data_IF_490319425372
#
_entry.id   IF_490319425372
#
_cell.length_a   1.000
_cell.length_b   1.000
_cell.length_c   1.000
_cell.angle_alpha   90.00
_cell.angle_beta   90.00
_cell.angle_gamma   90.00
#
_symmetry.space_group_name_H-M   'P 1'
#
loop_
_entity.id
_entity.type
_entity.pdbx_description
1 polymer ?
#
# COMPACT_ATOMS: atom_id res chain seq x y z
N UNK A 1 24.57 -3.39 22.77
CA UNK A 1 24.13 -2.96 21.36
C UNK A 1 23.64 -3.90 20.92
N UNK A 2 23.02 -4.20 19.90
CA UNK A 2 22.42 -5.03 19.28
C UNK A 2 23.31 -5.47 18.07
N UNK A 3 22.77 -6.74 17.54
CA UNK A 3 24.12 -7.00 17.18
C UNK A 3 23.51 -6.87 15.34
N UNK A 4 24.36 -5.98 14.61
CA UNK A 4 24.08 -5.28 13.47
C UNK A 4 24.01 -6.61 12.25
N UNK A 5 22.73 -6.56 12.00
CA UNK A 5 21.67 -7.41 11.09
C UNK A 5 22.38 -7.20 9.22
N UNK A 6 22.66 -8.68 8.55
CA UNK A 6 22.72 -8.48 7.39
C UNK A 6 21.69 -8.89 6.50
N UNK A 7 20.50 -7.61 6.20
CA UNK A 7 19.51 -7.79 5.90
C UNK A 7 19.10 -8.13 4.14
N UNK A 8 18.68 -9.09 3.22
CA UNK A 8 18.43 -9.31 2.16
C UNK A 8 17.06 -8.77 1.57
N UNK A 9 16.26 -8.06 0.73
CA UNK A 9 15.31 -7.87 0.41
C UNK A 9 14.72 -8.32 -1.41
N UNK A 10 13.96 -9.83 -1.23
CA UNK A 10 14.20 -9.90 -2.73
C UNK A 10 12.61 -9.76 -3.40
N UNK A 11 12.40 -8.97 -4.17
CA UNK A 11 10.88 -8.84 -5.11
C UNK A 11 11.24 -9.20 -6.39
N UNK A 12 11.10 -9.82 -6.90
CA UNK A 12 11.04 -10.10 -8.22
C UNK A 12 9.87 -9.81 -9.31
N UNK A 13 8.99 -8.50 -8.82
CA UNK A 13 8.42 -7.78 -9.56
C UNK A 13 8.44 -7.64 -11.02
N UNK A 14 7.69 -7.38 -11.92
CA UNK A 14 7.80 -7.21 -13.43
C UNK A 14 8.30 -5.86 -13.40
N UNK A 15 9.68 -5.20 -14.01
CA UNK A 15 10.85 -4.13 -14.39
C UNK A 15 9.61 -2.85 -14.69
N UNK A 16 8.64 -3.06 -15.51
CA UNK A 16 7.89 -1.98 -15.13
C UNK A 16 6.84 -1.14 -14.24
N UNK A 17 6.76 -2.59 -12.68
CA UNK A 17 6.05 -2.38 -12.08
C UNK A 17 6.39 -1.30 -10.80
N UNK A 18 5.42 -0.45 -10.03
CA UNK A 18 5.90 0.43 -9.17
C UNK A 18 4.36 0.49 -8.69
N UNK A 19 4.44 0.24 -7.28
CA UNK A 19 2.96 0.67 -6.18
C UNK A 19 3.22 0.65 -5.09
N UNK A 20 2.54 0.62 -4.18
CA UNK A 20 2.91 0.63 -2.50
C UNK A 20 4.02 -0.51 -1.95
N UNK A 21 3.50 -1.40 -2.67
CA UNK A 21 4.42 -2.48 -2.64
C UNK A 21 5.98 -2.42 -2.36
N UNK A 22 6.18 -1.86 -3.70
CA UNK A 22 7.72 -1.48 -3.79
C UNK A 22 7.93 -0.03 -2.88
N UNK A 23 7.15 0.74 -2.83
CA UNK A 23 7.37 1.90 -2.36
C UNK A 23 7.94 1.75 -0.85
N UNK A 24 7.26 0.47 -0.14
CA UNK A 24 7.50 0.15 1.51
C UNK A 24 8.67 -0.50 1.24
N UNK A 25 8.84 -1.43 0.82
CA UNK A 25 10.56 -2.29 0.68
C UNK A 25 11.72 -0.65 0.31
N UNK A 26 11.80 -0.26 -0.21
CA UNK A 26 12.62 0.90 -0.27
C UNK A 26 12.33 1.51 1.43
N UNK A 27 10.97 1.93 1.44
CA UNK A 27 11.28 2.82 2.65
C UNK A 27 11.68 2.04 3.73
N UNK A 28 11.41 0.63 3.85
CA UNK A 28 11.84 -0.42 5.15
C UNK A 28 13.35 -0.07 4.75
N UNK A 29 13.80 -0.93 3.72
CA UNK A 29 15.28 -0.84 3.66
C UNK A 29 16.03 0.30 3.70
N UNK A 30 15.91 1.71 3.37
CA UNK A 30 16.35 3.03 4.18
C UNK A 30 16.71 3.04 5.84
N UNK A 31 15.37 2.23 6.19
CA UNK A 31 15.05 2.67 7.68
C UNK A 31 15.82 2.38 8.55
N UNK A 32 16.14 0.66 8.09
CA UNK A 32 16.81 -0.42 8.79
C UNK A 32 18.36 0.15 8.56
N UNK A 33 18.89 0.43 6.83
CA UNK A 33 19.98 1.16 6.94
C UNK A 33 20.61 2.10 7.91
N UNK A 34 19.46 3.12 8.13
CA UNK A 34 19.88 4.62 8.65
C UNK A 34 20.06 3.42 10.58
N UNK A 35 19.86 2.78 10.83
CA UNK A 35 19.74 1.94 12.25
C UNK A 35 20.84 1.36 11.81
N UNK A 36 21.88 1.46 10.99
CA UNK A 36 22.93 0.68 10.80
C UNK A 36 23.38 -0.40 10.27
N UNK A 37 22.10 -1.54 10.19
CA UNK A 37 22.23 -2.58 9.22
C UNK A 37 22.67 -2.33 8.28
N UNK A 38 23.33 -3.83 7.56
CA UNK A 38 23.30 -3.64 6.37
C UNK A 38 22.33 -4.37 5.43
N UNK A 39 22.03 -3.76 4.55
CA UNK A 39 20.57 -3.71 3.47
C UNK A 39 20.99 -4.19 1.77
N UNK A 40 20.48 -4.66 1.83
CA UNK A 40 21.15 -5.31 0.17
C UNK A 40 19.53 -5.69 -0.57
N UNK A 41 19.24 -4.81 -1.28
CA UNK A 41 17.91 -4.91 -1.74
C UNK A 41 17.93 -5.56 -3.64
N UNK A 42 17.35 -6.97 -3.94
CA UNK A 42 17.16 -7.56 -4.97
C UNK A 42 16.08 -7.78 -5.69
N UNK A 43 16.29 -7.06 -6.67
CA UNK A 43 14.92 -7.32 -7.71
C UNK A 43 15.46 -7.49 -9.41
N UNK A 44 14.42 -7.38 -10.39
CA UNK A 44 14.59 -7.75 -11.77
C UNK A 44 15.88 -6.72 -12.05
N UNK A 45 16.94 -6.93 -13.06
CA UNK A 45 17.81 -5.79 -14.00
C UNK A 45 17.18 -4.57 -14.32
N UNK A 46 17.24 -3.54 -14.04
CA UNK A 46 16.78 -2.09 -14.84
C UNK A 46 15.32 -2.59 -14.62
N UNK A 47 14.92 -2.40 -13.45
CA UNK A 47 13.54 -2.21 -12.89
C UNK A 47 13.46 -1.00 -12.49
N UNK A 48 12.28 -0.53 -11.92
CA UNK A 48 11.92 0.79 -11.46
C UNK A 48 12.56 0.78 -10.00
N UNK A 49 11.96 -0.54 -9.35
CA UNK A 49 12.49 -1.02 -8.23
C UNK A 49 14.08 -1.06 -7.89
N UNK A 50 14.68 -0.96 -8.42
CA UNK A 50 16.46 -1.25 -7.99
C UNK A 50 16.88 0.32 -8.94
N UNK A 51 16.36 0.80 -9.72
CA UNK A 51 16.80 2.05 -9.99
C UNK A 51 16.58 2.86 -8.97
N UNK A 52 15.26 3.15 -8.01
CA UNK A 52 14.68 3.52 -7.52
C UNK A 52 15.45 3.32 -6.03
N UNK A 53 15.68 2.41 -5.66
CA UNK A 53 16.37 1.56 -4.62
C UNK A 53 17.83 2.41 -4.45
N UNK A 54 18.76 2.40 -5.93
CA UNK A 54 20.46 2.77 -5.93
C UNK A 54 20.35 4.63 -5.67
N UNK A 55 19.11 5.33 -6.30
CA UNK A 55 18.80 7.07 -6.04
C UNK A 55 18.69 6.77 -4.71
N UNK A 56 17.98 5.99 -4.01
CA UNK A 56 17.73 5.67 -2.15
C UNK A 56 19.48 5.64 -1.56
N UNK A 57 20.30 5.22 -2.41
CA UNK A 57 21.69 4.69 -1.86
C UNK A 57 22.04 3.49 -1.12
N UNK A 58 20.77 2.70 -1.68
CA UNK A 58 20.54 1.16 -0.99
C UNK A 58 21.88 0.39 -2.09
N UNK A 59 22.50 -0.80 -1.58
CA UNK A 59 23.06 -1.83 -1.91
C UNK A 59 21.72 -2.71 -3.02
N UNK A 60 22.05 -2.78 -4.25
CA UNK A 60 21.18 -3.44 -5.45
C UNK A 60 21.77 -4.54 -5.51
N UNK A 61 21.25 -5.73 -5.65
CA UNK A 61 21.68 -6.96 -6.59
C UNK A 61 21.03 -7.30 -7.34
N UNK A 62 21.22 -7.15 -8.58
CA UNK A 62 19.99 -7.79 -9.89
C UNK A 62 20.03 -9.43 -9.66
N UNK A 63 18.53 -9.97 -9.52
CA UNK A 63 18.65 -11.31 -9.52
C UNK A 63 17.38 -11.57 -10.40
N UNK A 64 16.99 -11.90 -11.02
CA UNK A 64 15.82 -12.25 -12.25
C UNK A 64 15.45 -13.87 -12.02
N UNK A 65 14.56 -13.64 -10.78
CA UNK A 65 13.59 -14.57 -10.61
C UNK A 65 11.99 -15.26 -11.99
N UNK A 66 12.26 -15.65 -12.65
CA UNK A 66 11.40 -15.73 -14.06
C UNK A 66 10.28 -16.94 -13.67
N UNK A 67 10.44 -17.88 -13.40
CA UNK A 67 10.20 -19.36 -12.98
C UNK A 67 10.35 -19.63 -11.71
N UNK A 68 9.18 -21.03 -11.44
CA UNK A 68 9.15 -21.04 -9.95
C UNK A 68 10.21 -22.72 -10.01
N UNK A 69 10.90 -22.43 -8.69
CA UNK A 69 11.13 -23.65 -8.68
C UNK A 69 12.37 -24.20 -9.68
N UNK A 70 13.31 -22.88 -10.06
CA UNK A 70 14.54 -23.31 -11.09
C UNK A 70 15.58 -23.56 -10.55
N UNK A 71 16.28 -24.78 -10.69
CA UNK A 71 17.69 -25.23 -9.61
C UNK A 71 19.09 -23.90 -10.13
N UNK A 72 19.12 -23.95 -11.31
CA UNK A 72 19.62 -22.76 -11.54
C UNK A 72 20.15 -21.42 -10.88
N UNK A 73 18.45 -21.02 -10.26
CA UNK A 73 18.52 -19.79 -9.67
C UNK A 73 18.50 -20.08 -8.46
N UNK A 74 18.06 -20.80 -8.15
CA UNK A 74 18.03 -21.41 -6.69
C UNK A 74 19.64 -21.91 -6.23
N UNK A 75 20.55 -22.50 -6.60
CA UNK A 75 21.77 -23.06 -6.51
C UNK A 75 22.51 -21.46 -6.78
N UNK A 76 22.32 -20.53 -7.48
CA UNK A 76 22.87 -19.06 -7.56
C UNK A 76 22.44 -18.20 -6.78
N UNK A 77 21.23 -18.22 -6.21
CA UNK A 77 20.77 -17.25 -5.17
C UNK A 77 21.63 -18.21 -3.70
N UNK A 78 21.54 -19.40 -3.64
CA UNK A 78 22.34 -19.47 -2.19
C UNK A 78 23.84 -19.54 -2.40
N UNK A 79 24.59 -19.09 -3.39
CA UNK A 79 25.80 -18.63 -3.68
C UNK A 79 25.71 -17.53 -2.94
N UNK A 80 24.94 -16.72 -3.57
CA UNK A 80 24.72 -15.71 -3.28
C UNK A 80 24.30 -14.78 -1.79
N UNK A 81 23.21 -15.63 -0.89
CA UNK A 81 23.22 -15.25 0.21
C UNK A 81 24.24 -15.81 1.16
N UNK A 82 25.25 -16.82 0.54
CA UNK A 82 26.44 -17.51 1.52
C UNK A 82 27.49 -16.36 1.38
N UNK A 83 28.09 -15.69 0.61
CA UNK A 83 28.46 -15.07 0.20
C UNK A 83 28.64 -13.53 0.82
N UNK A 84 27.29 -13.35 0.91
CA UNK A 84 26.81 -11.91 1.82
C UNK A 84 26.83 -12.25 2.83
N UNK A 85 26.74 -13.53 3.37
CA UNK A 85 26.70 -13.50 4.96
C UNK A 85 25.44 -13.01 5.89
N UNK A 86 24.30 -13.58 4.75
CA UNK A 86 22.70 -13.03 5.14
C UNK A 86 22.08 -13.64 6.32
N UNK A 87 21.54 -12.75 7.10
CA UNK A 87 21.34 -12.92 8.28
C UNK A 87 19.76 -13.24 8.08
N UNK A 88 19.21 -12.27 8.05
CA UNK A 88 17.52 -12.32 7.88
C UNK A 88 17.44 -12.19 5.96
N UNK A 89 16.10 -13.10 5.32
CA UNK A 89 15.82 -12.57 4.07
C UNK A 89 14.32 -12.40 3.70
N UNK A 90 14.14 -11.04 3.68
CA UNK A 90 12.51 -10.92 3.33
C UNK A 90 11.77 -11.16 1.93
N UNK A 91 11.07 -11.47 1.66
CA UNK A 91 10.69 -12.20 0.35
C UNK A 91 8.82 -11.76 0.17
N UNK A 92 9.05 -11.17 -0.97
CA UNK A 92 7.55 -10.14 -1.17
C UNK A 92 6.31 -11.06 -2.06
N UNK A 93 7.05 -12.20 -2.89
CA UNK A 93 5.81 -13.16 -3.64
C UNK A 93 6.07 -14.31 -3.69
N UNK A 94 4.79 -14.78 -4.18
CA UNK A 94 5.26 -16.03 -3.84
C UNK A 94 6.45 -17.10 -4.71
N UNK A 95 6.81 -16.83 -5.61
CA UNK A 95 7.79 -17.28 -6.66
C UNK A 95 8.87 -16.62 -5.80
N UNK A 96 9.05 -15.71 -5.05
CA UNK A 96 10.54 -14.77 -4.34
C UNK A 96 10.56 -16.53 -3.24
N UNK A 97 9.53 -16.67 -2.33
CA UNK A 97 9.60 -17.43 -1.92
C UNK A 97 9.99 -18.91 -2.39
N UNK A 98 9.31 -19.39 -3.07
CA UNK A 98 9.99 -20.76 -4.26
C UNK A 98 10.85 -20.63 -4.43
N UNK A 99 11.97 -19.55 -4.77
CA UNK A 99 13.35 -19.85 -5.79
C UNK A 99 14.32 -19.78 -4.64
N UNK A 100 13.79 -18.14 -4.03
CA UNK A 100 15.05 -17.45 -2.58
C UNK A 100 14.71 -17.80 -1.39
N UNK A 101 13.80 -18.39 -0.92
CA UNK A 101 13.38 -19.13 0.64
C UNK A 101 13.94 -20.80 0.35
N UNK A 102 13.79 -21.23 -0.93
CA UNK A 102 14.72 -22.43 -0.89
C UNK A 102 16.03 -22.26 -0.77
N UNK A 103 16.19 -21.38 -2.00
CA UNK A 103 17.92 -21.15 -1.62
C UNK A 103 18.50 -20.46 -0.18
N UNK A 104 17.90 -20.22 0.62
CA UNK A 104 18.05 -19.30 1.71
C UNK A 104 17.89 -20.55 3.11
N UNK A 105 17.21 -21.87 2.80
CA UNK A 105 16.85 -23.06 3.63
C UNK A 105 18.64 -23.10 3.45
N UNK A 106 18.70 -23.65 1.97
CA UNK A 106 20.04 -24.38 1.48
C UNK A 106 21.47 -23.80 2.14
N UNK A 107 21.18 -22.18 2.31
CA UNK A 107 22.41 -21.75 2.50
C UNK A 107 22.76 -21.30 4.01
N UNK A 108 21.44 -22.02 4.73
CA UNK A 108 21.39 -21.92 6.18
C UNK A 108 21.28 -20.25 6.46
N UNK A 109 20.09 -19.52 5.90
CA UNK A 109 19.89 -18.41 6.31
C UNK A 109 19.42 -18.47 8.03
N UNK A 110 19.78 -17.86 8.87
CA UNK A 110 19.15 -18.29 9.82
C UNK A 110 17.67 -17.38 10.14
N UNK A 111 16.93 -16.53 9.52
CA UNK A 111 15.40 -15.81 9.14
C UNK A 111 15.00 -15.41 8.00
N UNK A 112 13.84 -16.18 7.78
CA UNK A 112 13.42 -16.40 6.49
C UNK A 112 11.93 -15.50 6.59
N UNK A 113 11.61 -14.83 6.17
CA UNK A 113 10.50 -14.23 6.35
C UNK A 113 9.88 -13.31 5.31
N UNK A 114 8.48 -13.87 4.89
CA UNK A 114 7.20 -13.31 3.80
C UNK A 114 6.88 -12.06 4.23
N UNK A 115 6.82 -11.76 3.24
CA UNK A 115 5.98 -10.18 3.42
C UNK A 115 4.67 -9.89 2.32
N UNK A 116 3.51 -9.72 2.94
CA UNK A 116 2.31 -9.98 2.17
C UNK A 116 1.65 -8.54 2.47
N UNK A 117 1.22 -7.64 1.35
CA UNK A 117 0.84 -6.82 1.79
C UNK A 117 -1.00 -6.80 1.59
N UNK A 118 -1.34 -7.77 0.61
CA UNK A 118 -3.01 -8.12 0.49
C UNK A 118 -2.74 -10.33 0.78
N UNK A 119 -3.68 -10.19 0.34
CA UNK A 119 -3.59 -11.70 0.76
C UNK A 119 -3.59 -12.74 -0.50
N UNK A 120 -2.65 -13.24 -0.62
CA UNK A 120 -1.61 -13.84 -1.57
C UNK A 120 -1.62 -15.41 -1.67
N UNK A 121 -2.54 -15.91 -0.22
CA UNK A 121 -2.44 -17.13 0.11
C UNK A 121 -3.73 -17.96 -0.09
N UNK A 122 -4.38 -18.60 -0.49
CA UNK A 122 -5.60 -19.55 -0.23
C UNK A 122 -5.19 -20.89 -0.10
N UNK A 123 -6.72 -21.62 0.49
CA UNK A 123 -6.61 -22.48 1.02
C UNK A 123 -6.20 -24.27 0.67
N UNK A 124 -4.65 -23.95 -0.37
CA UNK A 124 -4.40 -24.89 -1.14
C UNK A 124 -3.05 -25.86 -0.78
N UNK A 125 -2.89 -26.89 -0.94
CA UNK A 125 -2.03 -27.55 -0.11
C UNK A 125 -0.77 -27.17 -0.83
N UNK A 126 -0.27 -26.47 -2.04
CA UNK A 126 0.94 -25.94 -2.77
C UNK A 126 0.95 -24.51 -2.18
N UNK A 127 0.09 -23.61 -1.38
CA UNK A 127 0.29 -22.99 -0.56
C UNK A 127 0.77 -23.43 1.33
N UNK A 128 -0.01 -24.47 1.77
CA UNK A 128 1.21 -24.30 3.16
C UNK A 128 2.18 -24.98 2.73
N UNK A 129 2.51 -25.87 1.71
CA UNK A 129 4.34 -25.84 1.12
C UNK A 129 5.30 -25.06 1.28
N UNK A 130 4.37 -23.36 0.60
CA UNK A 130 5.04 -22.56 0.14
C UNK A 130 5.48 -21.51 1.80
N UNK A 131 4.42 -21.87 2.47
CA UNK A 131 4.67 -21.31 3.58
C UNK A 131 5.59 -22.29 4.59
N UNK A 132 5.92 -23.31 4.36
CA UNK A 132 6.81 -24.24 5.55
C UNK A 132 8.23 -23.78 5.01
N UNK A 133 8.65 -22.93 4.12
CA UNK A 133 9.74 -22.61 3.67
C UNK A 133 10.25 -21.53 4.43
N UNK A 134 9.40 -20.21 5.35
CA UNK A 134 9.79 -19.60 5.46
C UNK A 134 9.62 -19.49 7.53
N UNK A 135 9.93 -19.03 8.21
CA UNK A 135 9.62 -19.04 9.60
C UNK A 135 8.35 -17.89 9.99
N UNK A 136 8.35 -16.83 9.26
CA UNK A 136 7.44 -15.93 9.64
C UNK A 136 6.62 -15.09 8.15
N UNK A 137 5.61 -14.36 8.69
CA UNK A 137 5.07 -14.21 7.58
C UNK A 137 4.47 -12.58 8.18
N UNK A 138 4.98 -11.39 7.80
CA UNK A 138 4.71 -10.06 7.43
C UNK A 138 3.58 -9.75 7.16
N UNK A 139 2.17 -9.47 7.65
CA UNK A 139 0.89 -8.89 7.10
C UNK A 139 0.71 -7.27 7.15
N UNK A 140 0.00 -6.48 6.82
CA UNK A 140 -0.26 -5.37 7.00
C UNK A 140 -1.64 -4.56 7.25
N UNK A 141 -2.05 -6.23 8.06
CA UNK A 141 -3.51 -5.27 8.89
C UNK A 141 -3.85 -6.67 9.17
N UNK A 142 -4.70 -6.37 10.47
CA UNK A 142 -5.33 -7.70 11.55
C UNK A 142 -6.49 -8.38 10.08
N UNK A 143 -6.69 -7.61 9.38
CA UNK A 143 -7.83 -8.72 8.70
C UNK A 143 -7.02 -9.74 7.52
N UNK A 144 -6.01 -9.30 7.17
CA UNK A 144 -5.29 -10.29 6.53
C UNK A 144 -4.43 -10.89 7.47
N UNK A 145 -4.20 -10.79 8.44
CA UNK A 145 -4.03 -12.34 9.68
C UNK A 145 -4.68 -12.95 9.86
N UNK A 146 -6.13 -12.56 10.31
CA UNK A 146 -7.38 -13.12 10.58
C UNK A 146 -7.68 -14.10 9.23
N UNK A 147 -7.81 -13.13 7.75
CA UNK A 147 -7.82 -14.68 6.97
C UNK A 147 -6.68 -15.82 6.88
N UNK A 148 -5.73 -15.42 6.90
CA UNK A 148 -4.44 -16.49 7.25
C UNK A 148 -4.92 -17.48 8.23
N UNK A 149 -5.00 -16.73 9.41
CA UNK A 149 -5.66 -17.79 10.55
C UNK A 149 -6.69 -18.67 10.70
N UNK A 150 -7.40 -18.23 9.52
CA UNK A 150 -8.84 -19.03 9.04
C UNK A 150 -8.29 -20.33 8.39
N UNK A 151 -7.14 -20.53 7.96
CA UNK A 151 -6.64 -21.94 7.14
C UNK A 151 -6.43 -22.49 8.54
N UNK A 152 -6.98 -23.93 8.33
CA UNK A 152 -6.66 -25.21 9.27
C UNK A 152 -5.25 -25.75 9.25
N UNK A 153 -4.50 -25.09 8.64
CA UNK A 153 -2.90 -25.36 8.49
C UNK A 153 -1.60 -24.41 8.33
N UNK A 154 -2.75 -22.95 8.71
CA UNK A 154 -1.64 -22.17 9.09
C UNK A 154 -1.15 -22.13 10.87
N UNK A 155 0.28 -21.73 11.08
CA UNK A 155 0.16 -21.81 13.05
C UNK A 155 -0.05 -19.80 12.80
N UNK A 156 -1.26 -20.07 14.19
CA UNK A 156 -1.52 -18.55 14.01
C UNK A 156 -0.22 -18.00 14.81
N UNK A 157 0.99 -18.16 15.15
CA UNK A 157 2.06 -17.67 15.36
C UNK A 157 2.70 -16.87 14.39
N UNK A 158 2.64 -17.50 13.12
CA UNK A 158 3.58 -17.45 12.18
C UNK A 158 3.13 -16.25 11.52
N UNK A 159 1.52 -15.44 11.96
CA UNK A 159 1.77 -14.29 11.01
C UNK A 159 1.83 -12.97 12.00
N UNK A 160 2.35 -12.32 11.43
CA UNK A 160 2.74 -10.95 12.54
C UNK A 160 2.13 -9.95 11.92
N UNK A 161 1.53 -8.92 12.57
CA UNK A 161 0.69 -7.51 11.69
C UNK A 161 2.11 -6.33 12.49
N UNK A 162 2.30 -6.07 11.09
CA UNK A 162 3.47 -4.88 10.92
C UNK A 162 2.69 -3.81 9.99
N UNK A 163 2.12 -2.61 10.80
CA UNK A 163 1.10 -1.49 10.05
C UNK A 163 2.52 -0.97 8.79
N UNK A 164 1.94 -0.31 7.64
CA UNK A 164 2.58 0.62 7.11
C UNK A 164 2.77 1.80 7.39
N UNK A 165 3.99 2.48 7.31
CA UNK A 165 4.65 3.57 7.82
C UNK A 165 4.62 4.84 7.18
N UNK A 166 4.69 5.90 7.31
CA UNK A 166 4.11 7.14 6.21
C UNK A 166 6.01 7.60 7.02
N UNK A 167 6.28 8.50 5.79
CA UNK A 167 7.39 9.19 6.55
C UNK A 167 6.62 11.09 6.96
N UNK A 168 6.91 11.34 7.91
CA UNK A 168 6.26 12.52 7.91
C UNK A 168 7.08 13.14 8.29
N UNK A 169 7.58 13.91 6.82
CA UNK A 169 8.39 15.30 6.35
C UNK A 169 7.75 16.34 7.06
N UNK A 170 8.15 17.71 8.08
CA UNK A 170 8.11 18.63 7.99
C UNK A 170 7.93 19.30 6.94
N UNK A 171 7.91 19.33 5.56
CA UNK A 171 7.89 19.80 4.20
C UNK A 171 6.64 20.18 4.64
N UNK A 172 6.49 21.41 3.95
CA UNK A 172 5.17 22.43 3.80
C UNK A 172 5.25 21.74 2.27
N UNK A 173 4.04 20.61 1.94
CA UNK A 173 3.15 20.94 0.87
C UNK A 173 2.11 22.11 0.30
N UNK A 174 2.60 22.77 -0.91
CA UNK A 174 1.45 23.98 -1.42
C UNK A 174 0.49 22.61 -2.44
N UNK A 175 -0.10 23.11 -1.95
CA UNK A 175 -2.12 23.10 -2.71
C UNK A 175 -1.81 22.93 -4.56
N UNK A 176 -2.11 21.96 -4.95
CA UNK A 176 -2.13 22.36 -6.38
C UNK A 176 -3.34 23.52 -7.42
N UNK A 177 -2.71 24.12 -8.34
CA UNK A 177 -3.93 25.27 -8.46
C UNK A 177 -4.79 24.06 -9.47
N UNK A 178 -5.51 23.08 -8.84
CA UNK A 178 -6.44 22.31 -9.41
C UNK A 178 -7.89 22.96 -10.15
N UNK A 179 -8.23 24.19 -9.95
CA UNK A 179 -9.16 24.56 -10.59
C UNK A 179 -8.86 25.49 -11.99
N UNK A 180 -7.23 25.97 -12.05
CA UNK A 180 -6.50 26.31 -13.46
C UNK A 180 -6.32 25.47 -14.06
N UNK A 181 -5.35 24.07 -13.73
CA UNK A 181 -5.12 23.34 -14.03
C UNK A 181 -5.85 22.42 -14.57
N UNK A 182 -7.08 21.85 -14.41
CA UNK A 182 -8.29 21.23 -14.89
C UNK A 182 -9.58 21.54 -15.82
N UNK A 183 -9.73 23.15 -15.11
CA UNK A 183 -10.63 24.15 -15.92
C UNK A 183 -12.03 23.85 -15.07
N UNK A 184 -11.90 23.91 -13.68
CA UNK A 184 -12.67 23.41 -12.88
C UNK A 184 -13.68 24.87 -12.52
N UNK A 185 -14.69 25.48 -12.41
CA UNK A 185 -15.49 25.99 -11.70
C UNK A 185 -15.00 25.74 -10.28
N UNK A 186 -14.96 27.37 -9.76
CA UNK A 186 -13.99 27.67 -8.23
C UNK A 186 -15.04 27.49 -7.43
N UNK A 187 -16.49 27.54 -7.36
CA UNK A 187 -17.47 26.95 -6.77
C UNK A 187 -17.76 25.60 -6.76
N UNK A 188 -16.62 25.06 -6.77
CA UNK A 188 -17.11 23.79 -7.18
C UNK A 188 -16.47 22.60 -6.04
N UNK A 189 -16.89 22.13 -5.11
CA UNK A 189 -16.09 21.32 -4.18
C UNK A 189 -15.17 20.05 -4.76
N UNK A 190 -14.47 19.92 -4.56
CA UNK A 190 -13.61 18.73 -5.03
C UNK A 190 -13.16 17.47 -4.44
N UNK A 191 -13.44 16.59 -5.06
CA UNK A 191 -13.42 15.19 -4.46
C UNK A 191 -12.57 14.41 -5.11
N UNK A 192 -10.99 14.21 -4.68
CA UNK A 192 -9.99 13.19 -5.26
C UNK A 192 -10.20 11.58 -5.12
N UNK A 193 -10.06 10.71 -5.75
CA UNK A 193 -9.68 9.33 -5.60
C UNK A 193 -8.46 9.19 -6.82
N UNK A 194 -7.57 8.17 -5.82
CA UNK A 194 -6.26 8.24 -6.27
C UNK A 194 -6.06 6.62 -6.04
N UNK A 195 -5.44 6.07 -7.23
CA UNK A 195 -4.84 4.38 -7.74
C UNK A 195 -4.82 4.44 -9.23
N UNK A 196 -4.47 3.03 -9.37
CA UNK A 196 -4.14 2.24 -10.44
C UNK A 196 -5.45 1.75 -11.39
N UNK A 197 -5.73 2.76 -12.41
CA UNK A 197 -7.06 2.54 -13.30
C UNK A 197 -7.66 0.65 -13.17
N UNK A 198 -7.71 0.38 -12.45
CA UNK A 198 -8.36 -0.76 -12.38
C UNK A 198 -9.40 -1.09 -11.29
N UNK A 199 -10.40 -2.86 -11.56
CA UNK A 199 -11.45 -2.94 -11.20
C UNK A 199 -11.52 -3.14 -9.77
N UNK A 200 -9.85 -3.41 -8.95
CA UNK A 200 -9.86 -3.33 -7.48
C UNK A 200 -10.17 -2.41 -7.01
N UNK A 201 -9.62 -0.94 -7.69
CA UNK A 201 -9.89 0.49 -7.25
C UNK A 201 -11.52 1.32 -7.03
N UNK A 202 -12.03 0.10 -8.16
CA UNK A 202 -13.86 0.62 -7.52
C UNK A 202 -14.02 1.90 -8.31
N UNK A 203 -13.47 2.75 -9.40
CA UNK A 203 -13.71 3.89 -9.74
C UNK A 203 -15.20 3.14 -10.56
N UNK A 204 -15.38 2.69 -11.46
CA UNK A 204 -16.45 2.25 -12.28
C UNK A 204 -17.78 2.54 -11.19
N UNK A 205 -17.14 1.95 -9.67
CA UNK A 205 -19.16 2.47 -8.65
C UNK A 205 -18.80 3.83 -8.24
N UNK A 206 -17.87 4.64 -8.24
CA UNK A 206 -17.49 6.15 -7.77
C UNK A 206 -18.10 6.70 -9.21
N UNK A 207 -18.10 6.51 -10.70
CA UNK A 207 -18.51 6.91 -11.81
C UNK A 207 -20.28 6.63 -11.45
N UNK A 208 -20.57 5.80 -11.50
CA UNK A 208 -22.46 5.31 -11.14
C UNK A 208 -22.79 6.03 -10.44
N UNK A 209 -22.01 6.46 -9.06
CA UNK A 209 -22.23 7.02 -7.94
C UNK A 209 -22.68 8.60 -7.89
N UNK A 210 -21.40 9.26 -8.85
CA UNK A 210 -21.71 10.48 -9.43
C UNK A 210 -23.10 10.82 -10.31
N UNK A 211 -23.39 9.93 -10.97
CA UNK A 211 -24.13 10.15 -11.88
C UNK A 211 -25.71 9.93 -10.84
N UNK A 212 -26.11 9.43 -10.23
CA UNK A 212 -27.02 9.83 -9.36
C UNK A 212 -27.07 10.84 -8.16
N UNK A 213 -25.96 11.64 -8.12
CA UNK A 213 -26.11 12.93 -7.10
C UNK A 213 -26.57 14.06 -8.43
N UNK A 214 -27.50 13.90 -9.05
CA UNK A 214 -28.17 15.00 -10.19
C UNK A 214 -28.72 16.02 -8.93
N UNK A 215 -28.67 17.34 -9.25
CA UNK A 215 -29.60 18.02 -8.26
C UNK A 215 -29.19 17.98 -6.47
N UNK A 216 -27.97 18.01 -6.16
CA UNK A 216 -27.31 18.27 -4.63
C UNK A 216 -27.10 19.85 -4.15
N UNK A 217 -27.34 20.34 -3.29
CA UNK A 217 -27.52 21.15 -3.04
C UNK A 217 -26.15 22.45 -3.53
N UNK A 218 -25.38 21.58 -3.92
CA UNK A 218 -23.19 22.32 -4.12
C UNK A 218 -22.75 21.42 -5.16
N UNK A 219 -22.01 22.12 -6.21
CA UNK A 219 -22.00 21.64 -7.46
C UNK A 219 -20.62 20.98 -7.53
N UNK A 220 -20.33 20.15 -7.43
CA UNK A 220 -18.53 19.45 -7.34
C UNK A 220 -18.26 18.87 -8.61
N UNK A 221 -17.28 18.46 -8.22
CA UNK A 221 -15.86 17.20 -9.28
C UNK A 221 -15.61 16.53 -8.97
N UNK A 222 -15.54 15.16 -9.78
CA UNK A 222 -14.64 14.35 -8.61
C UNK A 222 -12.88 14.29 -9.62
N UNK A 223 -11.82 14.20 -9.24
CA UNK A 223 -10.91 14.15 -10.31
C UNK A 223 -10.68 12.29 -9.86
N UNK A 224 -10.19 11.59 -10.46
CA UNK A 224 -9.45 10.59 -10.63
C UNK A 224 -8.00 10.18 -11.13
N UNK A 225 -7.31 10.19 -9.94
CA UNK A 225 -5.94 9.76 -10.47
C UNK A 225 -4.95 9.00 -10.40
N UNK A 226 -4.34 8.66 -11.69
CA UNK A 226 -3.84 7.53 -11.93
C UNK A 226 -3.71 6.92 -13.35
N UNK A 227 -3.11 5.88 -13.68
CA UNK A 227 -3.04 5.00 -14.67
C UNK A 227 -3.61 3.71 -14.42
N UNK A 228 -4.17 3.04 -15.69
CA UNK A 228 -4.31 1.46 -15.56
C UNK A 228 -5.03 0.90 -17.43
N UNK A 229 -4.83 0.11 -17.27
CA UNK A 229 -5.62 -0.53 -18.57
C UNK A 229 -7.11 -0.62 -18.57
N UNK A 230 -7.93 -0.33 -17.36
CA UNK A 230 -9.68 0.12 -16.93
C UNK A 230 -9.80 1.39 -17.91
N UNK A 231 -8.74 2.35 -17.99
CA UNK A 231 -9.22 3.94 -18.36
C UNK A 231 -9.81 4.36 -19.76
N UNK A 232 -9.85 3.38 -20.67
CA UNK A 232 -10.84 3.81 -22.00
C UNK A 232 -12.11 3.18 -21.41
N UNK A 233 -12.30 1.67 -20.82
CA UNK A 233 -13.75 1.67 -20.03
C UNK A 233 -14.19 2.99 -19.24
N UNK A 234 -13.49 3.11 -17.81
CA UNK A 234 -14.07 4.84 -17.31
C UNK A 234 -14.56 5.63 -18.63
N UNK A 235 -13.60 6.19 -18.89
CA UNK A 235 -13.97 7.14 -20.38
C UNK A 235 -15.40 6.85 -20.65
N UNK A 236 -15.30 5.81 -21.48
CA UNK A 236 -17.22 5.29 -22.12
C UNK A 236 -17.67 5.38 -20.96
N UNK A 237 -17.39 5.29 -19.80
CA UNK A 237 -18.35 5.30 -18.70
C UNK A 237 -19.13 6.56 -17.72
N UNK A 238 -18.10 7.29 -17.64
CA UNK A 238 -18.16 8.72 -18.46
C UNK A 238 -19.06 9.59 -19.30
N UNK A 239 -18.69 9.37 -20.30
CA UNK A 239 -19.44 9.60 -21.66
C UNK A 239 -21.08 9.31 -21.45
N UNK A 240 -20.97 8.07 -21.09
CA UNK A 240 -22.59 7.77 -21.33
C UNK A 240 -23.53 7.73 -20.35
N UNK A 241 -22.73 8.39 -19.00
CA UNK A 241 -23.78 8.72 -18.18
C UNK A 241 -23.35 10.00 -18.12
N UNK A 242 -22.90 10.76 -19.10
CA UNK A 242 -22.99 12.64 -19.81
C UNK A 242 -21.90 13.01 -18.42
N UNK A 243 -21.55 12.69 -17.72
CA UNK A 243 -20.67 13.13 -16.52
C UNK A 243 -19.25 14.07 -16.71
N UNK A 244 -19.02 14.10 -18.22
CA UNK A 244 -17.54 15.24 -18.51
C UNK A 244 -17.60 16.29 -17.77
N UNK A 245 -18.33 16.90 -17.53
CA UNK A 245 -18.48 18.33 -16.73
C UNK A 245 -18.06 17.35 -14.97
N UNK A 246 -18.34 16.66 -14.62
CA UNK A 246 -18.34 16.09 -13.23
C UNK A 246 -17.32 15.53 -12.35
N UNK A 247 -16.23 14.56 -13.60
CA UNK A 247 -15.89 13.51 -13.71
C UNK A 247 -14.68 13.59 -14.35
N UNK A 248 -13.52 13.91 -14.31
CA UNK A 248 -11.87 13.84 -14.94
C UNK A 248 -11.08 12.73 -14.57
N UNK A 249 -10.43 12.02 -15.51
CA UNK A 249 -9.15 11.33 -15.32
C UNK A 249 -8.21 11.99 -15.30
N UNK A 250 -7.44 12.45 -14.66
CA UNK A 250 -6.15 13.72 -14.80
C UNK A 250 -5.06 12.78 -15.15
N UNK A 251 -4.99 11.63 -14.64
CA UNK A 251 -3.67 10.38 -15.09
C UNK A 251 -3.07 10.30 -14.14
N UNK A 252 -1.58 9.71 -14.21
CA UNK A 252 -0.45 9.90 -13.21
C UNK A 252 0.09 11.56 -12.42
N UNK A 253 0.06 11.48 -11.40
CA UNK A 253 0.26 12.76 -10.59
C UNK A 253 2.24 12.49 -10.01
N UNK A 254 2.71 13.24 -10.92
CA UNK A 254 4.28 12.76 -9.98
C UNK A 254 3.98 13.89 -8.04
N UNK A 255 3.08 14.54 -8.16
CA UNK A 255 3.09 15.06 -6.63
C UNK A 255 1.70 14.65 -6.04
N UNK A 256 0.76 13.94 -6.04
CA UNK A 256 -0.32 13.50 -5.87
C UNK A 256 -0.47 14.22 -4.28
N UNK A 257 0.42 14.12 -3.24
CA UNK A 257 0.13 15.06 -2.49
C UNK A 257 -0.46 16.75 -2.55
N UNK A 258 0.38 17.35 -3.49
CA UNK A 258 -0.71 18.62 -3.99
C UNK A 258 -1.71 18.51 -4.22
N UNK A 259 -2.51 17.53 -4.96
CA UNK A 259 -3.86 17.64 -5.69
C UNK A 259 -4.43 17.07 -4.47
N UNK A 260 -4.03 16.52 -3.07
CA UNK A 260 -4.59 15.91 -1.96
C UNK A 260 -5.16 17.07 -0.90
N UNK A 261 -3.76 17.94 -1.17
CA UNK A 261 -4.19 18.91 -0.09
C UNK A 261 -4.68 20.19 -1.16
N UNK A 262 -4.91 20.22 -2.04
CA UNK A 262 -6.32 21.01 -2.55
C UNK A 262 -7.28 20.68 -2.93
N UNK A 263 -7.71 19.26 -2.64
CA UNK A 263 -8.82 18.42 -2.31
C UNK A 263 -10.01 19.41 -1.24
N UNK A 264 -11.64 18.85 -1.61
CA UNK A 264 -12.22 19.28 -0.25
C UNK A 264 -11.98 17.86 0.41
N UNK A 265 -12.52 16.73 -0.32
CA UNK A 265 -12.58 15.80 0.08
C UNK A 265 -11.79 14.61 -0.61
N UNK A 266 -11.28 13.53 -0.13
CA UNK A 266 -10.64 11.94 -0.49
C UNK A 266 -11.90 10.73 -0.54
N UNK A 267 -11.88 10.01 -1.26
CA UNK A 267 -12.54 9.23 -2.09
C UNK A 267 -11.91 8.35 -1.92
N UNK A 268 -12.62 6.84 -1.52
CA UNK A 268 -11.96 5.24 -1.64
C UNK A 268 -12.59 4.50 -2.17
N UNK A 269 -13.37 4.10 -3.52
CA UNK A 269 -14.15 3.28 -3.59
C UNK A 269 -13.94 2.12 -3.82
N UNK A 270 -12.62 1.70 -3.11
CA UNK A 270 -11.98 -0.06 -3.53
C UNK A 270 -12.90 -1.36 -3.00
N UNK A 271 -12.62 -2.15 -3.82
CA UNK A 271 -13.12 -3.12 -3.51
C UNK A 271 -12.22 -4.02 -2.83
N UNK A 272 -11.08 -3.57 -2.81
CA UNK A 272 -10.45 -4.64 -1.82
C UNK A 272 -8.93 -3.51 -1.89
N UNK A 273 -8.20 -3.85 -0.49
CA UNK A 273 -7.10 -3.38 -0.28
C UNK A 273 -6.10 -4.48 0.77
N UNK A 274 -4.86 -3.73 1.03
CA UNK A 274 -4.41 -4.23 2.28
C UNK A 274 -4.55 -3.59 3.47
N UNK A 275 -3.38 -1.91 3.33
CA UNK A 275 -3.75 -1.23 3.88
C UNK A 275 -3.43 -0.01 2.62
N UNK A 276 -4.30 0.86 2.58
CA UNK A 276 -4.30 1.83 1.92
C UNK A 276 -3.61 2.95 1.99
N UNK A 277 -2.47 3.22 1.22
CA UNK A 277 -1.47 4.41 1.71
C UNK A 277 -1.95 5.87 0.81
N UNK A 278 -2.50 5.52 -0.19
CA UNK A 278 -3.69 7.00 -0.32
C UNK A 278 -4.82 7.43 1.09
N UNK A 279 -5.07 6.47 1.75
CA UNK A 279 -5.82 7.44 2.59
C UNK A 279 -4.81 7.53 4.35
N UNK A 280 -3.81 7.15 3.87
CA UNK A 280 -2.59 7.45 5.10
C UNK A 280 -2.28 8.77 4.77
N UNK A 281 -1.95 8.71 3.47
CA UNK A 281 -1.24 10.24 3.40
C UNK A 281 -2.27 11.21 3.23
N UNK A 282 -3.49 10.86 2.60
CA UNK A 282 -4.38 11.72 3.20
C UNK A 282 -5.15 12.36 4.64
N UNK A 283 -4.71 11.46 5.62
CA UNK A 283 -5.14 11.57 6.79
C UNK A 283 -3.86 12.09 6.95
N UNK A 284 -2.57 12.30 6.97
CA UNK A 284 -1.76 12.78 7.31
C UNK A 284 -1.37 14.19 6.93
N UNK A 285 -2.16 14.73 5.66
CA UNK A 285 -2.59 15.66 5.28
C UNK A 285 -3.82 16.28 5.79
N UNK A 286 -4.35 15.84 7.09
CA UNK A 286 -5.68 16.32 7.53
C UNK A 286 -6.92 16.55 6.80
N UNK A 287 -7.45 15.99 5.51
CA UNK A 287 -8.40 15.43 4.78
C UNK A 287 -9.58 14.74 5.19
N UNK A 288 -10.69 15.41 4.98
CA UNK A 288 -11.62 14.62 5.24
C UNK A 288 -11.74 13.16 4.23
N UNK A 289 -11.61 12.31 4.54
CA UNK A 289 -12.03 10.64 3.68
C UNK A 289 -13.01 10.28 3.96
N UNK A 290 -13.61 9.79 2.61
CA UNK A 290 -14.33 8.85 2.49
C UNK A 290 -14.09 7.45 2.10
N UNK A 291 -14.27 6.31 2.63
CA UNK A 291 -13.50 5.29 2.26
C UNK A 291 -14.40 3.99 2.42
N UNK A 292 -14.18 2.80 1.43
CA UNK A 292 -14.90 1.78 1.51
C UNK A 292 -14.26 0.79 2.77
N UNK A 293 -15.12 0.02 3.62
CA UNK A 293 -14.88 -0.33 4.31
C UNK A 293 -14.35 -1.85 4.14
N UNK A 294 -13.04 -2.05 3.56
CA UNK A 294 -12.27 -3.10 3.02
C UNK A 294 -10.77 -3.44 4.19
N UNK A 295 -10.23 -4.07 4.25
CA UNK A 295 -9.48 -4.89 5.03
C UNK A 295 -8.91 -3.70 5.58
N UNK A 296 -7.56 -3.30 5.96
CA UNK A 296 -6.74 -2.38 6.67
C UNK A 296 -7.79 -1.03 7.07
N UNK A 297 -8.95 -0.30 6.58
CA UNK A 297 -9.46 0.98 6.66
C UNK A 297 -10.11 0.77 7.83
N UNK A 298 -11.15 0.35 8.24
CA UNK A 298 -11.45 0.34 9.71
C UNK A 298 -10.06 0.08 10.95
N UNK A 299 -8.91 -0.40 10.74
CA UNK A 299 -7.87 -0.49 11.27
C UNK A 299 -7.29 1.34 10.85
N UNK A 300 -7.19 1.62 9.89
CA UNK A 300 -6.52 3.49 9.89
C UNK A 300 -7.50 3.94 10.31
N UNK A 301 -8.94 3.95 10.19
CA UNK A 301 -10.32 5.21 10.22
C UNK A 301 -11.22 4.39 11.59
N UNK A 302 -11.36 5.83 12.44
CA UNK A 302 -13.06 5.51 12.72
C UNK A 302 -14.10 6.49 12.33
N UNK A 303 -15.17 5.11 11.59
CA UNK A 303 -16.72 6.23 11.04
C UNK A 303 -16.76 7.27 11.87
N UNK A 304 -17.12 8.50 11.15
CA UNK A 304 -17.59 9.83 11.76
C UNK A 304 -16.44 10.19 12.93
N UNK A 305 -15.53 10.13 13.03
CA UNK A 305 -14.46 10.06 13.89
C UNK A 305 -12.86 11.33 12.97
N UNK A 306 -12.59 10.40 12.04
CA UNK A 306 -11.49 10.35 11.70
C UNK A 306 -11.66 10.26 9.74
N UNK A 307 -12.92 10.20 9.70
CA UNK A 307 -13.84 10.31 8.42
C UNK A 307 -14.97 9.15 7.87
N UNK A 308 -15.87 9.09 6.96
CA UNK A 308 -16.89 8.11 6.87
C UNK A 308 -16.31 7.09 6.36
N UNK A 309 -16.98 6.07 6.57
CA UNK A 309 -16.46 4.69 6.17
C UNK A 309 -17.94 3.81 5.47
N UNK A 310 -17.98 3.48 4.47
CA UNK A 310 -19.33 2.95 3.65
C UNK A 310 -19.43 1.44 3.26
N UNK A 311 -20.09 0.97 3.33
CA UNK A 311 -20.16 -0.82 2.90
C UNK A 311 -19.44 -0.90 0.95
N UNK A 312 -18.74 -1.97 1.39
CA UNK A 312 -17.98 -1.57 -0.39
C UNK A 312 -18.30 -2.21 -1.31
N UNK A 313 -18.43 -2.14 -2.33
CA UNK A 313 -19.52 -2.83 -3.12
C UNK A 313 -20.73 -2.19 -3.71
N UNK A 314 -20.59 -0.95 -3.09
CA UNK A 314 -22.42 -0.70 -2.93
C UNK A 314 -22.14 0.52 -3.33
N UNK A 315 -23.12 0.82 -4.28
CA UNK A 315 -23.17 2.24 -5.05
C UNK A 315 -24.06 3.60 -4.69
N UNK A 316 -25.03 2.77 -3.53
CA UNK A 316 -25.79 3.86 -2.77
C UNK A 316 -25.26 4.32 -1.87
N UNK A 317 -24.09 3.44 -0.90
CA UNK A 317 -23.56 3.68 0.22
C UNK A 317 -22.60 4.76 0.05
N UNK A 318 -21.87 4.74 -1.45
CA UNK A 318 -21.09 6.06 -1.96
C UNK A 318 -21.72 7.26 -2.03
N UNK A 319 -23.19 7.22 -2.40
CA UNK A 319 -23.81 8.23 -2.79
C UNK A 319 -24.53 8.92 -1.72
N UNK A 320 -24.44 8.08 -0.69
CA UNK A 320 -24.63 8.71 0.94
C UNK A 320 -23.88 9.14 1.44
N UNK A 321 -22.23 8.76 1.52
CA UNK A 321 -21.47 8.93 2.02
C UNK A 321 -21.16 10.36 1.30
N UNK A 322 -21.11 10.85 -0.39
CA UNK A 322 -21.18 11.60 -0.49
C UNK A 322 -22.07 13.17 -0.50
N UNK A 323 -23.56 12.68 -0.46
CA UNK A 323 -24.30 13.44 0.27
C UNK A 323 -23.89 14.26 1.33
N UNK A 324 -24.03 12.91 2.12
CA UNK A 324 -23.58 13.64 3.68
C UNK A 324 -22.52 14.97 4.09
N UNK A 325 -21.50 14.51 3.27
CA UNK A 325 -20.44 15.68 3.12
C UNK A 325 -20.82 16.43 2.23
N UNK A 326 -21.48 16.71 1.35
CA UNK A 326 -22.03 17.64 0.78
C UNK A 326 -22.69 18.72 1.43
N UNK A 327 -23.91 18.21 2.03
CA UNK A 327 -24.68 18.48 2.88
C UNK A 327 -24.16 19.56 4.50
N UNK A 328 -22.50 18.55 4.60
CA UNK A 328 -22.63 19.12 5.97
C UNK A 328 -21.05 19.76 5.57
N UNK A 329 -21.13 20.03 4.64
CA UNK A 329 -19.59 20.80 3.92
C UNK A 329 -19.47 22.06 4.65
N UNK A 330 -18.25 22.23 5.43
CA UNK A 330 -18.08 23.90 6.65
C UNK A 330 -18.72 23.66 8.16
N UNK A 331 -19.03 22.40 8.35
CA UNK A 331 -19.30 21.90 9.86
C UNK A 331 -18.14 21.59 10.18
N UNK A 332 -18.27 21.67 11.52
CA UNK A 332 -17.09 21.32 12.59
C UNK A 332 -17.17 19.47 12.33
N UNK A 333 -17.96 19.12 12.75
CA UNK A 333 -17.83 17.00 12.21
C UNK A 333 -16.72 17.05 11.11
N UNK A 334 -16.93 17.91 10.34
CA UNK A 334 -16.30 17.56 9.04
C UNK A 334 -14.67 18.10 9.23
N UNK A 335 -14.78 19.07 9.87
CA UNK A 335 -13.48 19.44 10.02
C UNK A 335 -12.58 19.21 11.17
N UNK A 336 -13.44 19.03 11.89
CA UNK A 336 -12.76 17.52 13.35
C UNK A 336 -12.20 16.26 12.35
N UNK A 337 -12.81 15.76 11.75
CA UNK A 337 -12.26 14.48 11.17
C UNK A 337 -10.83 14.41 10.37
N UNK A 338 -10.38 15.95 10.19
CA UNK A 338 -9.15 15.92 9.74
C UNK A 338 -8.16 16.10 10.70
N UNK A 339 -8.43 16.99 11.44
CA UNK A 339 -7.37 16.74 12.28
C UNK A 339 -7.37 15.57 13.45
N UNK A 340 -8.42 14.59 13.84
CA UNK A 340 -8.50 13.17 14.00
C UNK A 340 -7.52 12.48 13.31
N UNK A 341 -8.05 12.47 12.26
CA UNK A 341 -6.76 11.53 11.12
C UNK A 341 -5.32 12.02 11.52
N UNK A 342 -5.68 13.19 10.97
CA UNK A 342 -3.68 13.78 11.39
C UNK A 342 -3.05 13.36 12.20
N UNK A 343 -3.70 13.45 13.89
CA UNK A 343 -3.30 13.02 14.71
C UNK A 343 -3.28 11.19 14.97
N UNK A 344 -3.91 10.48 14.30
CA UNK A 344 -4.53 9.18 14.79
C UNK A 344 -2.82 8.82 13.53
N UNK A 345 -2.20 9.09 12.52
CA UNK A 345 -1.24 8.93 11.70
C UNK A 345 -0.10 9.13 12.43
N UNK A 346 -0.05 10.29 12.82
CA UNK A 346 0.70 10.61 13.94
C UNK A 346 1.40 9.54 14.77
N UNK A 347 0.54 9.29 15.44
CA UNK A 347 0.75 8.51 16.56
C UNK A 347 0.57 7.06 16.62
N UNK A 348 0.50 6.82 15.48
CA UNK A 348 0.62 5.25 15.67
C UNK A 348 1.27 4.63 13.80
N UNK A 349 1.14 5.52 13.20
CA UNK A 349 1.25 5.15 11.81
C UNK A 349 2.87 5.99 10.69
N UNK A 350 3.34 5.94 11.84
CA UNK A 350 4.78 6.67 11.28
C UNK A 350 6.02 5.73 10.73
N UNK A 351 6.95 6.00 9.73
CA UNK A 351 7.93 5.55 9.43
C UNK A 351 8.92 4.81 10.45
N UNK A 352 9.27 5.53 11.48
CA UNK A 352 9.61 5.20 12.25
C UNK A 352 8.99 4.20 13.60
N UNK A 353 7.71 4.42 13.61
CA UNK A 353 6.92 3.02 14.26
C UNK A 353 7.11 2.13 13.54
N UNK A 354 6.87 1.88 12.08
CA UNK A 354 6.87 0.90 11.63
C UNK A 354 8.10 -0.23 11.45
N UNK A 355 9.70 0.85 11.63
CA UNK A 355 11.18 -0.10 11.82
C UNK A 355 10.96 -0.23 12.93
N UNK A 356 10.80 0.68 13.97
CA UNK A 356 11.03 -0.07 15.39
C UNK A 356 9.92 -1.35 15.33
N UNK A 357 9.28 -1.86 15.29
CA UNK A 357 8.26 -3.17 15.03
C UNK A 357 9.19 -4.27 14.21
N UNK A 358 9.69 -3.27 12.72
CA UNK A 358 10.25 -4.28 12.07
C UNK A 358 11.56 -4.94 12.55
N UNK A 359 12.47 -4.10 12.68
CA UNK A 359 13.52 -4.35 13.80
C UNK A 359 13.50 -5.57 14.93
N UNK A 360 12.48 -5.04 15.47
CA UNK A 360 12.07 -5.72 16.61
C UNK A 360 12.01 -7.18 16.63
N UNK A 361 11.15 -7.09 15.42
CA UNK A 361 10.24 -8.69 14.79
C UNK A 361 11.76 -9.50 14.24
N UNK A 362 12.63 -8.76 13.80
CA UNK A 362 13.85 -9.41 12.94
C UNK A 362 14.85 -10.25 13.91
N UNK A 363 14.95 -9.17 15.36
CA UNK A 363 16.17 -9.68 16.26
C UNK A 363 15.14 -10.90 16.95
N UNK A 364 13.54 -10.90 17.19
CA UNK A 364 13.12 -12.06 18.07
C UNK A 364 13.28 -13.26 17.49
N UNK A 365 12.93 -12.60 15.77
CA UNK A 365 13.22 -14.12 14.76
C UNK A 365 14.97 -14.64 14.75
N UNK A 366 15.47 -13.57 15.15
CA UNK A 366 17.02 -14.40 14.58
C UNK A 366 17.29 -15.04 16.21
N UNK A 367 16.86 -14.69 17.28
CA UNK A 367 16.61 -15.05 18.52
C UNK A 367 16.76 -16.36 18.90
N UNK A 368 15.18 -16.95 18.23
CA UNK A 368 14.96 -17.67 18.18
C UNK A 368 15.63 -19.23 17.07
N UNK A 369 16.00 -18.94 16.18
CA UNK A 369 16.88 -19.56 15.43
C UNK A 369 18.29 -20.21 15.59
N UNK A 370 18.69 -19.19 16.67
CA UNK A 370 20.28 -19.88 17.62
C UNK A 370 19.83 -20.50 19.08
N UNK A 371 18.52 -20.53 19.30
CA UNK A 371 18.19 -21.49 20.48
C UNK A 371 17.47 -22.94 20.31
#
# INVERSE_FOLDING_TARGET
MDKKLNIFFSNSISAHKWGGGEKWMIMAACGLKERGHEVTLSGKANSILLNKAEEAGLKILPLNIYADYNPFKIWYTKRILKREKVDVIMLNLNKDIRVAGIAARWAKVPVIIARNGIQLFSDKWKHKKTIELVDGIITNSESIRTAYNNFSWMPKEKTTVIYNGLKMNGTIIEPANIHTIWNIPKDHLIFVAAGRLTRQKGFDLLINATSRLNGTSRPFTVLIAGTGKDRKTLEKQIDENNLNGNVKLIGFQNNLSAVIKAADYIIMPSRQEGMPNVVMESMALGKPILAADVNGVSELMSHRKTGYIFKPMNVNAICEAMHFVLNQHGSDEISNWGVAAKKQVADHFTLGTMIDRLESYFYEQYGQSHR
#
